data_IF_085191907095
#
_entry.id   IF_085191907095
#
_cell.length_a   1.000
_cell.length_b   1.000
_cell.length_c   1.000
_cell.angle_alpha   90.00
_cell.angle_beta   90.00
_cell.angle_gamma   90.00
#
_symmetry.space_group_name_H-M   'P 1'
#
loop_
_entity.id
_entity.type
_entity.pdbx_description
1 polymer ?
#
# COMPACT_ATOMS: atom_id res chain seq x y z
N UNK A 1 -17.66 -1.98 -7.00
CA UNK A 1 -16.89 -1.71 -5.97
C UNK A 1 -18.26 -0.83 -5.29
N UNK A 2 -19.52 -0.54 -5.36
CA UNK A 2 -20.05 0.72 -5.59
C UNK A 2 -20.66 0.59 -3.98
N UNK A 3 -20.48 -0.68 -3.29
CA UNK A 3 -20.76 -0.49 -1.66
C UNK A 3 -19.85 0.15 -0.52
N UNK A 4 -18.37 0.22 -1.15
CA UNK A 4 -17.40 0.65 -0.36
C UNK A 4 -16.72 1.53 -0.61
N UNK A 5 -16.33 2.61 0.12
CA UNK A 5 -15.18 3.61 -0.24
C UNK A 5 -13.88 3.36 0.60
N UNK A 6 -12.73 3.91 -0.41
CA UNK A 6 -11.34 3.51 1.15
C UNK A 6 -10.67 4.39 1.07
N UNK A 7 -10.32 4.70 2.73
CA UNK A 7 -9.24 5.77 2.66
C UNK A 7 -8.53 5.38 3.46
N UNK A 8 -7.31 5.94 3.24
CA UNK A 8 -6.14 5.73 3.28
C UNK A 8 -5.66 7.00 4.59
N UNK A 9 -4.80 5.96 5.79
CA UNK A 9 -4.66 7.14 6.96
C UNK A 9 -3.28 6.18 7.33
N UNK A 10 -2.21 7.36 6.81
CA UNK A 10 -0.80 7.21 6.63
C UNK A 10 0.45 7.76 7.44
N UNK A 11 1.47 7.50 8.18
CA UNK A 11 2.11 8.12 8.38
C UNK A 11 2.78 7.84 9.91
N UNK A 12 3.82 8.46 10.30
CA UNK A 12 4.10 8.37 11.90
C UNK A 12 3.47 8.78 12.80
N UNK A 13 2.29 9.61 13.09
CA UNK A 13 1.37 9.59 13.65
C UNK A 13 0.08 8.69 13.46
N UNK A 14 0.18 7.91 12.27
CA UNK A 14 -1.25 7.27 12.01
C UNK A 14 -2.22 6.20 13.07
N UNK A 15 -1.21 5.86 14.19
CA UNK A 15 -1.22 4.60 15.10
C UNK A 15 -2.03 5.51 16.38
N UNK A 16 -1.39 6.48 16.76
CA UNK A 16 -1.58 7.54 17.93
C UNK A 16 -3.00 7.90 17.30
N UNK A 17 -2.73 8.58 16.27
CA UNK A 17 -4.44 8.91 15.92
C UNK A 17 -5.47 8.10 15.70
N UNK A 18 -5.12 6.74 15.11
CA UNK A 18 -5.91 6.10 15.29
C UNK A 18 -6.86 5.33 16.73
N UNK A 19 -5.67 4.70 17.43
CA UNK A 19 -5.75 4.57 18.95
C UNK A 19 -6.33 5.57 19.79
N UNK A 20 -6.57 7.17 19.73
CA UNK A 20 -7.03 7.83 20.43
C UNK A 20 -8.96 8.01 20.10
N UNK A 21 -9.02 7.44 18.55
CA UNK A 21 -10.35 7.39 18.01
C UNK A 21 -11.14 5.76 18.48
N UNK A 22 -10.54 4.80 18.71
CA UNK A 22 -10.91 3.63 18.72
C UNK A 22 -10.10 3.03 20.12
N UNK A 23 -9.79 3.44 21.05
CA UNK A 23 -8.72 2.56 22.05
C UNK A 23 -7.42 2.03 21.60
N UNK A 24 -7.11 1.33 22.23
CA UNK A 24 -5.65 0.47 22.47
C UNK A 24 -6.11 -1.05 21.35
N UNK A 25 -6.73 -0.52 20.36
CA UNK A 25 -7.08 -1.77 19.45
C UNK A 25 -5.82 -1.86 18.23
N UNK A 26 -5.06 -0.73 18.16
CA UNK A 26 -4.12 -0.43 17.19
C UNK A 26 -2.70 -0.30 17.73
N UNK A 27 -2.44 -0.97 19.24
CA UNK A 27 -1.59 -1.35 19.19
C UNK A 27 -0.62 -2.32 18.05
N UNK A 28 1.09 -2.42 18.40
CA UNK A 28 1.78 -3.29 17.44
C UNK A 28 1.27 -4.88 17.68
N UNK A 29 0.64 -5.36 18.65
CA UNK A 29 0.26 -6.45 19.38
C UNK A 29 -1.12 -6.97 18.45
N UNK A 30 -2.29 -6.30 19.03
CA UNK A 30 -3.32 -6.26 18.47
C UNK A 30 -3.45 -5.99 17.21
N UNK A 31 -3.04 -5.35 16.61
CA UNK A 31 -3.02 -5.12 14.94
C UNK A 31 -1.45 -5.22 14.04
N UNK A 32 -1.08 -6.52 13.98
CA UNK A 32 0.15 -6.70 13.19
C UNK A 32 -0.33 -6.48 12.31
N UNK A 33 1.14 -6.45 10.68
CA UNK A 33 1.14 -6.17 9.67
C UNK A 33 0.45 -6.74 9.14
N UNK A 34 -0.06 -6.52 7.45
CA UNK A 34 -1.22 -7.75 6.93
C UNK A 34 -2.68 -7.71 7.47
N UNK A 35 -2.64 -7.78 8.91
CA UNK A 35 -3.96 -7.72 9.58
C UNK A 35 -5.29 -7.18 8.83
N UNK A 36 -6.03 -7.40 8.54
CA UNK A 36 -7.63 -6.59 8.85
C UNK A 36 -8.90 -7.45 10.03
N UNK A 37 -9.24 -6.50 10.31
CA UNK A 37 -10.24 -6.59 11.33
C UNK A 37 -11.39 -5.48 10.81
N UNK A 38 -12.68 -5.73 11.68
CA UNK A 38 -13.76 -5.09 11.85
C UNK A 38 -13.97 -4.13 13.48
N UNK A 39 -14.15 -3.37 13.12
CA UNK A 39 -14.48 -2.40 14.15
C UNK A 39 -15.26 -1.84 14.16
N UNK A 40 -16.28 -0.93 14.93
CA UNK A 40 -17.25 -0.28 15.21
C UNK A 40 -16.87 1.29 15.11
N UNK A 41 -17.20 2.42 14.58
CA UNK A 41 -16.86 3.46 14.35
C UNK A 41 -18.20 4.24 14.41
N UNK A 42 -18.87 4.96 15.46
CA UNK A 42 -20.14 6.09 15.25
C UNK A 42 -21.39 5.56 14.55
N UNK A 43 -21.11 4.03 15.53
CA UNK A 43 -22.53 2.92 15.04
C UNK A 43 -22.35 2.45 13.91
N UNK A 44 -21.11 2.23 12.92
CA UNK A 44 -20.64 1.28 11.71
C UNK A 44 -20.03 0.67 11.75
N UNK A 45 -19.95 -0.57 11.32
CA UNK A 45 -19.02 -1.86 11.14
C UNK A 45 -17.83 -1.13 9.93
N UNK A 46 -17.02 -0.85 10.37
CA UNK A 46 -16.07 -0.72 9.37
C UNK A 46 -14.63 -1.56 9.36
N UNK A 47 -14.42 -2.20 7.79
CA UNK A 47 -13.01 -2.98 7.97
C UNK A 47 -11.91 -2.07 7.78
N UNK A 48 -10.91 -2.23 8.32
CA UNK A 48 -9.45 -1.63 8.81
C UNK A 48 -8.20 -2.44 8.38
N UNK A 49 -7.82 -2.26 7.35
CA UNK A 49 -6.17 -3.50 7.17
C UNK A 49 -5.18 -2.42 7.28
N UNK A 50 -4.62 -3.44 7.75
CA UNK A 50 -3.05 -2.63 8.10
C UNK A 50 -2.32 -2.94 6.75
N UNK A 51 -2.08 -1.95 6.02
CA UNK A 51 -1.43 -2.22 4.28
C UNK A 51 -1.11 -1.09 4.37
N UNK A 52 -0.16 -0.30 3.49
CA UNK A 52 -0.08 0.94 2.92
C UNK A 52 0.92 0.61 1.46
N UNK A 53 0.75 1.41 0.49
CA UNK A 53 1.31 1.09 -0.74
C UNK A 53 2.08 2.59 -0.68
N UNK A 54 2.20 3.18 0.36
CA UNK A 54 3.25 4.48 0.41
C UNK A 54 4.56 4.16 1.21
N UNK A 55 4.00 2.75 1.69
CA UNK A 55 5.31 2.56 2.74
C UNK A 55 5.44 3.18 4.15
N UNK A 56 4.81 3.78 4.28
CA UNK A 56 4.25 4.63 6.08
C UNK A 56 3.37 3.42 6.65
N UNK A 57 3.53 4.13 8.13
CA UNK A 57 2.57 3.35 9.05
C UNK A 57 1.43 3.51 8.48
N UNK A 58 0.14 3.03 8.66
CA UNK A 58 -1.01 3.08 8.51
C UNK A 58 -1.60 2.49 8.25
N UNK A 59 -3.13 2.32 7.50
CA UNK A 59 -4.52 1.66 7.45
C UNK A 59 -5.04 2.50 6.05
N UNK A 60 -5.72 0.84 6.02
CA UNK A 60 -6.92 1.40 4.54
C UNK A 60 -8.01 1.26 5.46
N UNK A 61 -8.90 2.02 5.04
CA UNK A 61 -10.35 1.80 6.26
C UNK A 61 -11.21 1.97 5.26
N UNK A 62 -12.29 0.82 5.03
CA UNK A 62 -13.34 0.28 4.05
C UNK A 62 -14.35 0.82 4.14
N UNK A 63 -15.08 1.75 4.38
CA UNK A 63 -16.38 2.63 4.66
C UNK A 63 -17.38 1.94 3.90
N UNK A 64 -18.59 1.67 4.68
CA UNK A 64 -19.84 1.88 3.39
C UNK A 64 -20.28 3.09 2.91
N UNK A 65 -20.61 2.92 1.83
CA UNK A 65 -20.38 3.96 0.93
C UNK A 65 -21.32 5.40 1.30
N UNK A 66 -22.83 4.72 1.53
CA UNK A 66 -23.53 5.65 2.26
C UNK A 66 -23.20 6.38 3.64
N UNK A 67 -22.33 6.11 4.56
CA UNK A 67 -21.87 6.37 5.49
C UNK A 67 -20.30 7.57 5.68
N UNK A 68 -20.07 7.28 4.00
CA UNK A 68 -18.38 8.32 3.93
C UNK A 68 -18.22 9.56 4.29
N UNK A 69 -18.99 9.82 3.84
CA UNK A 69 -18.97 11.55 4.41
C UNK A 69 -19.09 11.57 5.84
N UNK A 70 -20.02 10.87 6.45
CA UNK A 70 -20.15 11.38 8.37
C UNK A 70 -18.65 10.98 8.72
N UNK A 71 -18.35 9.60 8.20
CA UNK A 71 -16.83 9.18 8.56
C UNK A 71 -15.80 9.78 8.47
N UNK A 72 -15.66 10.32 7.20
CA UNK A 72 -14.50 11.15 6.72
C UNK A 72 -14.29 13.07 7.24
N UNK A 73 -15.53 13.60 7.49
CA UNK A 73 -15.63 14.53 7.97
C UNK A 73 -15.36 14.21 9.57
N UNK A 74 -16.00 13.55 10.36
CA UNK A 74 -15.38 13.31 11.86
C UNK A 74 -13.69 12.50 12.13
N UNK A 75 -13.23 11.75 10.88
CA UNK A 75 -11.87 11.74 11.01
C UNK A 75 -11.15 12.66 10.66
N UNK A 76 -11.78 13.67 9.86
CA UNK A 76 -10.47 14.52 9.44
C UNK A 76 -10.64 15.56 10.37
N UNK A 77 -11.91 16.29 11.33
CA UNK A 77 -12.17 17.19 12.41
C UNK A 77 -11.07 16.60 13.46
N UNK A 78 -11.53 15.46 13.90
CA UNK A 78 -10.79 14.99 14.96
C UNK A 78 -8.88 14.90 14.34
N UNK A 79 -8.90 14.47 13.30
CA UNK A 79 -7.01 14.43 12.84
C UNK A 79 -6.24 15.67 12.81
N UNK A 80 -7.32 16.61 12.94
CA UNK A 80 -6.62 18.19 13.09
C UNK A 80 -5.50 18.68 13.83
N UNK A 81 -5.94 17.90 15.15
CA UNK A 81 -5.11 17.96 16.47
C UNK A 81 -3.68 16.77 16.44
N UNK A 82 -3.86 16.06 15.15
CA UNK A 82 -2.09 15.09 15.09
C UNK A 82 -1.95 15.38 13.67
N UNK A 83 -2.25 16.88 13.25
CA UNK A 83 -1.08 17.19 12.17
C UNK A 83 -1.94 17.01 10.18
N UNK A 84 -3.28 15.88 10.59
CA UNK A 84 -4.11 15.19 9.39
C UNK A 84 -3.75 15.80 8.37
N UNK A 85 -3.29 15.97 7.03
CA UNK A 85 -3.29 16.51 5.96
C UNK A 85 -4.05 15.87 4.98
N UNK A 86 -4.16 16.13 3.70
CA UNK A 86 -4.53 15.68 2.90
C UNK A 86 -3.45 15.35 2.03
N UNK A 87 -3.62 14.39 0.81
CA UNK A 87 -2.33 14.08 0.14
C UNK A 87 -3.32 13.34 -1.28
N UNK A 88 -2.50 14.29 -2.27
CA UNK A 88 -2.83 13.72 -3.50
C UNK A 88 -2.24 12.77 -3.77
N UNK A 89 -2.69 12.00 -5.63
CA UNK A 89 -2.60 10.61 -6.22
C UNK A 89 -1.18 10.95 -6.35
N UNK A 90 -0.65 12.13 -6.92
CA UNK A 90 1.00 12.56 -6.93
C UNK A 90 1.57 12.18 -6.35
N UNK A 91 1.36 12.63 -4.95
CA UNK A 91 2.24 12.34 -3.64
C UNK A 91 2.23 10.87 -3.41
N UNK A 92 1.14 10.53 -3.64
CA UNK A 92 0.99 8.27 -3.31
C UNK A 92 1.97 8.00 -4.54
N UNK A 93 2.15 8.42 -5.74
CA UNK A 93 2.85 8.01 -6.45
C UNK A 93 4.23 8.31 -6.31
N UNK A 94 5.17 9.58 -6.06
CA UNK A 94 5.92 9.75 -4.80
C UNK A 94 6.19 8.65 -3.80
N UNK A 95 5.78 8.60 -2.57
CA UNK A 95 6.21 8.14 -1.70
C UNK A 95 6.50 6.16 -2.18
N UNK A 96 5.11 6.06 -2.91
CA UNK A 96 5.01 4.07 -2.71
C UNK A 96 6.38 3.74 -3.66
N UNK A 97 7.05 5.14 -5.00
CA UNK A 97 8.38 5.09 -5.67
C UNK A 97 9.55 4.75 -4.75
N UNK A 98 9.38 5.58 -4.10
CA UNK A 98 10.82 5.67 -2.98
C UNK A 98 11.21 4.33 -1.94
N UNK A 99 10.07 4.04 -2.03
CA UNK A 99 10.05 2.02 -1.43
C UNK A 99 10.41 1.13 -2.56
N UNK A 100 10.18 1.26 -4.15
CA UNK A 100 10.23 0.98 -5.23
C UNK A 100 8.94 0.11 -4.74
N UNK A 101 7.54 0.73 -4.34
CA UNK A 101 6.15 -0.66 -5.06
C UNK A 101 6.04 0.32 -6.11
N UNK A 102 5.96 -1.44 -7.10
CA UNK A 102 5.36 -1.28 -8.18
C UNK A 102 4.21 -0.81 -8.25
N UNK A 103 3.49 -0.45 -9.48
CA UNK A 103 2.31 -0.02 -9.83
C UNK A 103 1.80 -0.83 -10.98
N UNK A 104 1.12 -2.00 -10.67
CA UNK A 104 0.16 -2.88 -11.94
C UNK A 104 -0.27 -2.03 -12.65
N UNK A 105 -0.37 -2.32 -13.76
CA UNK A 105 -0.61 -1.22 -15.11
C UNK A 105 0.09 0.11 -15.33
N UNK A 106 1.00 0.47 -14.97
CA UNK A 106 2.19 1.30 -15.05
C UNK A 106 3.39 1.39 -14.83
N UNK A 107 3.98 0.59 -13.53
CA UNK A 107 5.37 -0.02 -13.44
C UNK A 107 5.32 -1.32 -14.49
N UNK A 108 4.39 -2.09 -14.15
CA UNK A 108 4.72 -3.39 -14.63
C UNK A 108 3.20 -3.70 -15.15
N UNK A 109 3.06 -5.02 -16.34
CA UNK A 109 1.90 -5.45 -17.16
C UNK A 109 1.95 -6.94 -17.03
N UNK A 110 0.61 -7.19 -17.49
CA UNK A 110 1.52 -8.93 -17.87
C UNK A 110 2.57 -9.22 -18.69
N UNK A 111 3.19 -8.53 -19.31
CA UNK A 111 4.53 -8.95 -19.71
C UNK A 111 5.76 -8.94 -19.29
N UNK A 112 5.76 -8.42 -18.19
CA UNK A 112 6.30 -8.00 -16.78
C UNK A 112 6.87 -9.71 -15.92
N UNK A 113 7.88 -10.48 -16.26
CA UNK A 113 7.93 -11.46 -15.04
C UNK A 113 8.52 -11.12 -13.57
N UNK A 114 8.15 -11.76 -12.75
CA UNK A 114 8.45 -11.59 -11.61
C UNK A 114 10.17 -10.98 -11.37
N UNK A 115 10.80 -12.39 -12.06
CA UNK A 115 12.21 -11.98 -12.19
C UNK A 115 12.94 -10.55 -12.45
N UNK A 116 12.42 -10.29 -13.86
CA UNK A 116 12.45 -8.99 -14.77
C UNK A 116 11.83 -7.58 -13.52
N UNK A 117 10.97 -7.73 -12.84
CA UNK A 117 10.35 -6.49 -11.92
C UNK A 117 10.76 -6.74 -10.17
N UNK A 118 11.96 -7.65 -10.63
CA UNK A 118 12.60 -8.21 -9.10
C UNK A 118 11.81 -8.08 -7.58
N UNK A 119 11.08 -9.00 -8.22
CA UNK A 119 9.47 -9.37 -7.01
C UNK A 119 9.81 -11.27 -7.19
N UNK A 120 11.16 -11.67 -7.39
CA UNK A 120 11.13 -13.27 -6.99
C UNK A 120 10.99 -13.54 -5.77
N UNK A 121 11.45 -12.63 -4.62
CA UNK A 121 10.95 -12.98 -3.15
C UNK A 121 9.52 -13.56 -3.04
N UNK A 122 8.38 -12.87 -3.92
CA UNK A 122 7.00 -13.00 -3.92
C UNK A 122 6.57 -14.23 -4.25
N UNK A 123 7.36 -15.42 -5.04
CA UNK A 123 6.95 -16.49 -5.67
C UNK A 123 7.72 -17.43 -4.43
N UNK A 124 6.39 -18.14 -4.17
CA UNK A 124 6.86 -19.28 -3.13
C UNK A 124 6.79 -20.47 -4.09
N UNK A 125 7.94 -20.92 -4.41
CA UNK A 125 7.89 -22.40 -5.13
C UNK A 125 7.65 -23.39 -4.08
N UNK A 126 7.90 -23.53 -2.41
CA UNK A 126 7.81 -24.51 -1.84
C UNK A 126 6.33 -24.67 -1.51
N UNK A 127 5.27 -24.13 -1.49
CA UNK A 127 4.11 -24.43 -1.70
C UNK A 127 3.28 -25.29 -2.41
N UNK A 128 2.55 -26.13 -0.90
CA UNK A 128 2.39 -27.52 -1.48
C UNK A 128 1.03 -27.49 -2.29
N UNK A 129 0.74 -26.50 -2.89
CA UNK A 129 -0.63 -26.60 -3.42
C UNK A 129 0.24 -25.75 -4.92
N UNK A 130 -0.29 -26.18 -6.30
CA UNK A 130 -0.21 -25.23 -7.53
C UNK A 130 -0.39 -24.35 -7.52
N UNK A 131 0.08 -23.12 -8.37
CA UNK A 131 -0.28 -21.74 -8.54
C UNK A 131 -0.35 -22.31 -10.30
N UNK A 132 -1.13 -20.85 -10.85
CA UNK A 132 -0.93 -20.48 -12.22
C UNK A 132 0.27 -20.11 -12.72
N UNK A 133 0.86 -20.48 -13.47
CA UNK A 133 2.05 -19.96 -13.74
C UNK A 133 3.49 -20.84 -13.72
N UNK A 134 3.15 -21.27 -12.34
CA UNK A 134 4.20 -22.07 -11.79
C UNK A 134 5.17 -22.75 -12.53
N UNK A 135 4.81 -23.32 -13.64
CA UNK A 135 5.80 -24.54 -14.35
C UNK A 135 6.59 -23.40 -15.36
N UNK A 136 6.01 -22.19 -15.79
CA UNK A 136 6.86 -21.65 -16.77
C UNK A 136 7.85 -20.68 -15.98
N UNK A 137 7.53 -20.24 -14.54
CA UNK A 137 8.48 -19.76 -13.84
C UNK A 137 9.29 -20.73 -13.03
N UNK A 138 9.45 -21.97 -13.01
CA UNK A 138 10.45 -22.89 -12.47
C UNK A 138 11.15 -23.07 -13.90
N UNK A 139 10.98 -22.64 -14.91
CA UNK A 139 11.99 -22.83 -16.36
C UNK A 139 12.72 -21.71 -16.45
N UNK A 140 12.32 -20.56 -15.98
CA UNK A 140 13.37 -19.36 -15.87
C UNK A 140 13.65 -19.13 -14.85
N UNK A 141 13.71 -19.40 -13.79
CA UNK A 141 14.18 -19.11 -12.49
C UNK A 141 15.28 -18.81 -12.12
N UNK A 142 16.42 -19.67 -12.82
CA UNK A 142 17.41 -19.75 -12.65
C UNK A 142 18.28 -18.78 -14.24
N UNK A 143 17.34 -18.58 -15.15
CA UNK A 143 17.92 -17.45 -16.15
C UNK A 143 18.18 -16.07 -15.90
N UNK A 144 19.06 -15.59 -16.06
CA UNK A 144 19.58 -14.33 -16.26
C UNK A 144 18.17 -13.78 -17.12
N UNK A 145 17.42 -12.79 -16.18
CA UNK A 145 16.75 -11.98 -17.16
C UNK A 145 16.89 -10.88 -18.10
N UNK A 146 16.65 -11.16 -19.53
CA UNK A 146 16.84 -9.94 -20.36
C UNK A 146 16.99 -8.49 -20.04
N UNK A 147 15.73 -8.09 -19.30
CA UNK A 147 15.79 -6.90 -18.83
C UNK A 147 15.57 -6.92 -17.14
N UNK A 148 15.49 -5.73 -16.69
CA UNK A 148 15.52 -5.40 -15.29
C UNK A 148 15.06 -3.97 -14.74
N UNK A 149 13.87 -3.97 -14.16
CA UNK A 149 13.16 -2.87 -13.67
C UNK A 149 14.35 -2.69 -12.85
N UNK A 150 14.82 -1.29 -12.70
CA UNK A 150 15.86 -0.95 -11.50
C UNK A 150 15.17 0.59 -11.32
N UNK A 151 15.49 1.16 -9.97
CA UNK A 151 15.31 2.28 -9.33
C UNK A 151 16.39 3.14 -9.28
N UNK A 152 16.28 3.93 -9.69
CA UNK A 152 17.65 5.71 -9.47
C UNK A 152 17.14 6.62 -8.91
N UNK A 153 18.13 7.10 -7.84
CA UNK A 153 18.04 8.11 -7.49
C UNK A 153 19.39 9.46 -7.92
N UNK A 154 18.36 10.69 -8.54
CA UNK A 154 19.07 11.32 -8.72
C UNK A 154 20.42 12.15 -7.63
N UNK A 155 21.36 12.23 -7.43
CA UNK A 155 22.10 12.60 -6.93
C UNK A 155 21.93 14.51 -6.61
N UNK A 156 21.61 14.91 -7.46
CA UNK A 156 21.35 16.46 -7.51
C UNK A 156 19.97 16.50 -7.43
N UNK A 157 19.53 17.55 -6.92
CA UNK A 157 18.04 17.95 -6.82
C UNK A 157 17.48 18.95 -7.63
N UNK A 158 18.26 19.01 -8.71
CA UNK A 158 17.83 20.13 -9.81
C UNK A 158 17.11 19.73 -10.46
N UNK A 159 15.93 18.59 -10.45
CA UNK A 159 14.72 18.08 -11.00
C UNK A 159 13.95 18.50 -10.17
N UNK A 160 13.09 19.19 -9.91
CA UNK A 160 11.62 19.15 -9.31
C UNK A 160 10.65 18.05 -9.57
N UNK A 161 10.73 16.59 -9.28
CA UNK A 161 9.90 15.63 -10.03
C UNK A 161 10.39 14.07 -9.95
N UNK A 162 9.34 13.46 -10.40
CA UNK A 162 9.49 11.95 -9.91
C UNK A 162 10.59 11.30 -10.15
N UNK A 163 11.20 10.66 -9.48
CA UNK A 163 12.19 9.55 -9.93
C UNK A 163 11.75 8.77 -10.97
N UNK A 164 12.57 8.60 -12.18
CA UNK A 164 12.61 7.90 -13.06
C UNK A 164 12.88 6.47 -13.16
N UNK A 165 11.56 5.77 -13.13
CA UNK A 165 11.87 4.25 -14.17
C UNK A 165 12.59 4.15 -15.15
N UNK A 166 14.07 3.82 -15.08
CA UNK A 166 14.13 3.70 -17.06
C UNK A 166 14.27 2.49 -17.06
N UNK A 167 13.80 2.26 -18.39
CA UNK A 167 13.68 0.31 -18.91
C UNK A 167 15.18 0.29 -19.74
N UNK A 168 16.11 -0.56 -19.16
CA UNK A 168 17.36 -1.03 -20.02
C UNK A 168 16.78 -1.75 -20.97
#
# INVERSE_FOLDING_TARGET
TDQFSCIGIFGPNSRKFLTSLFGNFFSKEDFPFSRGKYLNLFNTKIWFQRLSFVGELGWEIYIPIKKTNLIFNKIYKLGKKFNLTFAGMHTLDILRLEKKFLHWGHDITSETNPFEAGLSFAVNFKKKHNFIGREVLEKIKYETPKKRLKLFSLKNNSMPGKPLLLHD
#
